data_IF_155213659867
#
_entry.id   IF_155213659867
#
_cell.length_a   1.000
_cell.length_b   1.000
_cell.length_c   1.000
_cell.angle_alpha   90.00
_cell.angle_beta   90.00
_cell.angle_gamma   90.00
#
_symmetry.space_group_name_H-M   'P 1'
#
loop_
_entity.id
_entity.type
_entity.pdbx_description
1 polymer ?
#
# COMPACT_ATOMS: atom_id res chain seq x y z
N UNK A 1 25.14 -3.33 5.36
CA UNK A 1 25.23 -2.65 4.35
C UNK A 1 23.89 -3.32 4.39
N UNK A 2 22.82 -2.62 3.97
CA UNK A 2 21.72 -3.71 2.91
C UNK A 2 21.76 -4.01 1.77
N UNK A 3 21.65 -4.83 1.77
CA UNK A 3 21.67 -5.38 0.37
C UNK A 3 21.16 -4.56 -1.16
N UNK A 4 22.22 -4.04 -2.20
CA UNK A 4 21.63 -2.85 -2.75
C UNK A 4 19.98 -3.69 -3.50
N UNK A 5 18.91 -3.22 -4.16
CA UNK A 5 18.00 -3.80 -4.81
C UNK A 5 18.18 -4.44 -6.15
N UNK A 6 17.74 -4.98 -6.32
CA UNK A 6 18.67 -5.48 -8.12
C UNK A 6 18.14 -4.70 -9.03
N UNK A 7 18.45 -4.47 -9.86
CA UNK A 7 18.89 -3.39 -10.96
C UNK A 7 17.45 -3.24 -11.76
N UNK A 8 16.61 -4.22 -11.80
CA UNK A 8 15.50 -4.45 -12.30
C UNK A 8 14.28 -3.66 -11.17
N UNK A 9 14.40 -3.69 -10.01
CA UNK A 9 13.66 -3.11 -9.27
C UNK A 9 13.91 -1.33 -9.67
N UNK A 10 15.25 -1.20 -9.69
CA UNK A 10 15.52 0.76 -9.75
C UNK A 10 14.82 0.64 -10.67
N UNK A 11 14.86 0.31 -11.96
CA UNK A 11 14.68 0.56 -13.51
C UNK A 11 12.75 0.31 -13.55
N UNK A 12 12.12 -0.23 -12.74
CA UNK A 12 11.10 -0.60 -12.25
C UNK A 12 10.00 0.68 -11.87
N UNK A 13 10.87 1.30 -10.76
CA UNK A 13 11.28 2.59 -9.66
C UNK A 13 10.90 3.60 -10.94
N UNK A 14 11.80 3.55 -11.51
CA UNK A 14 12.02 4.82 -12.42
C UNK A 14 11.21 4.89 -13.23
N UNK A 15 10.70 4.05 -14.09
CA UNK A 15 9.54 3.52 -15.03
C UNK A 15 8.13 4.26 -14.19
N UNK A 16 8.19 3.82 -12.92
CA UNK A 16 6.86 4.04 -12.51
C UNK A 16 6.88 6.00 -12.08
N UNK A 17 7.80 6.25 -11.87
CA UNK A 17 7.97 7.56 -11.92
C UNK A 17 7.72 8.61 -12.89
N UNK A 18 6.37 9.31 -12.77
CA UNK A 18 5.92 9.77 -14.14
C UNK A 18 6.45 11.44 -13.16
N UNK A 19 6.82 12.12 -14.23
CA UNK A 19 7.29 14.02 -14.00
C UNK A 19 6.33 14.55 -14.95
N UNK A 20 5.02 14.79 -14.90
CA UNK A 20 4.74 16.32 -15.27
C UNK A 20 4.58 17.95 -15.04
N UNK A 21 4.61 18.17 -16.03
CA UNK A 21 5.15 20.01 -15.97
C UNK A 21 3.94 20.84 -16.80
N UNK A 22 3.33 21.57 -16.10
CA UNK A 22 2.26 22.83 -16.90
C UNK A 22 2.23 24.21 -16.21
N UNK A 23 0.81 24.78 -16.66
CA UNK A 23 1.10 25.72 -16.57
C UNK A 23 -0.81 25.82 -15.70
N UNK A 24 -1.62 26.44 -14.29
CA UNK A 24 -2.52 26.81 -14.16
C UNK A 24 -3.21 27.06 -15.22
N UNK A 25 -4.80 26.48 -15.56
CA UNK A 25 -5.48 27.14 -16.54
C UNK A 25 -6.76 27.96 -16.04
N UNK A 26 -7.09 27.70 -14.20
CA UNK A 26 -7.94 28.41 -13.77
C UNK A 26 -7.72 28.40 -12.69
N UNK A 27 -7.98 29.37 -12.00
CA UNK A 27 -7.50 29.84 -9.99
C UNK A 27 -8.17 28.73 -9.59
N UNK A 28 -7.16 28.26 -8.59
CA UNK A 28 -7.39 27.41 -7.65
C UNK A 28 -8.31 27.90 -6.19
N UNK A 29 -8.12 27.42 -5.40
CA UNK A 29 -8.69 27.77 -3.90
C UNK A 29 -8.62 28.94 -3.31
N UNK A 30 -9.34 29.84 -3.02
CA UNK A 30 -8.86 31.30 -2.71
C UNK A 30 -8.12 30.73 -1.23
N UNK A 31 -8.16 29.85 -0.30
CA UNK A 31 -7.43 29.11 0.46
C UNK A 31 -5.49 29.46 0.20
N UNK A 32 -5.59 29.35 -1.29
CA UNK A 32 -3.81 28.75 -1.72
C UNK A 32 -3.80 27.43 -1.64
N UNK A 33 -4.54 26.31 -1.59
CA UNK A 33 -4.28 24.94 -0.59
C UNK A 33 -4.98 24.61 -2.27
N UNK A 34 -5.48 24.75 -3.43
CA UNK A 34 -5.64 24.05 -4.77
C UNK A 34 -4.92 24.51 -5.89
N UNK A 35 -4.86 24.03 -7.01
CA UNK A 35 -4.67 24.62 -8.26
C UNK A 35 -5.63 24.01 -9.21
N UNK A 36 -5.72 24.16 -10.50
CA UNK A 36 -6.27 23.64 -11.25
C UNK A 36 -5.60 23.45 -13.18
N UNK A 37 -5.46 22.82 -13.40
CA UNK A 37 -4.93 22.44 -14.43
C UNK A 37 -5.72 21.11 -15.87
N UNK A 38 -5.82 21.97 -16.94
CA UNK A 38 -7.05 20.87 -17.85
C UNK A 38 -6.28 19.94 -18.33
N UNK A 39 -4.76 20.01 -18.30
CA UNK A 39 -4.11 18.77 -19.33
C UNK A 39 -3.69 17.70 -17.72
N UNK A 40 -3.91 17.77 -16.56
CA UNK A 40 -4.07 16.93 -15.35
C UNK A 40 -5.39 16.57 -15.75
N UNK A 41 -6.38 16.60 -16.27
CA UNK A 41 -7.54 15.88 -16.37
C UNK A 41 -7.50 14.44 -16.78
N UNK A 42 -7.65 13.20 -16.38
CA UNK A 42 -8.05 12.50 -17.30
C UNK A 42 -6.42 11.58 -16.87
N UNK A 43 -5.20 12.54 -16.10
CA UNK A 43 -4.02 12.11 -15.33
C UNK A 43 -4.11 10.57 -14.61
N UNK A 44 -5.15 10.83 -13.70
CA UNK A 44 -5.42 9.82 -12.83
C UNK A 44 -5.98 8.70 -13.13
N UNK A 45 -6.61 8.48 -14.34
CA UNK A 45 -6.83 7.10 -15.23
C UNK A 45 -5.71 5.74 -15.12
N UNK A 46 -5.81 4.83 -14.00
CA UNK A 46 -4.51 4.60 -13.30
C UNK A 46 -3.18 4.95 -12.84
N UNK A 47 -3.39 6.24 -12.20
CA UNK A 47 -2.46 6.38 -12.05
C UNK A 47 -2.72 7.52 -10.01
N UNK A 48 -1.84 6.93 -9.00
CA UNK A 48 -1.98 7.68 -7.93
C UNK A 48 -1.04 9.22 -8.43
N UNK A 49 -1.49 9.69 -7.94
CA UNK A 49 -1.12 11.27 -7.97
C UNK A 49 -0.46 11.85 -6.33
N UNK A 50 0.89 11.60 -6.07
CA UNK A 50 1.53 11.75 -5.17
C UNK A 50 3.28 12.65 -5.14
N UNK A 51 2.91 14.14 -4.75
CA UNK A 51 4.34 14.75 -4.74
C UNK A 51 5.45 14.59 -5.33
N UNK A 52 5.41 15.75 -5.64
CA UNK A 52 6.28 17.07 -5.32
C UNK A 52 5.84 18.52 -5.99
N UNK A 53 4.56 19.12 -5.46
CA UNK A 53 4.04 20.59 -6.57
C UNK A 53 4.81 21.51 -5.98
N UNK A 54 5.47 22.05 -7.18
CA UNK A 54 6.58 23.28 -7.10
C UNK A 54 5.14 24.53 -7.53
N UNK A 55 5.16 25.42 -6.85
CA UNK A 55 4.84 26.33 -7.37
C UNK A 55 5.39 27.84 -6.86
N UNK A 56 5.73 28.71 -7.87
CA UNK A 56 6.47 29.72 -7.26
C UNK A 56 5.86 31.33 -7.87
N UNK A 57 5.20 31.52 -7.82
CA UNK A 57 4.29 32.82 -8.70
C UNK A 57 5.70 34.24 -8.25
N UNK A 58 6.20 34.10 -9.63
CA UNK A 58 7.18 35.19 -9.94
C UNK A 58 8.21 34.69 -9.47
N UNK A 59 8.61 33.82 -9.04
CA UNK A 59 10.11 33.10 -8.52
C UNK A 59 10.31 31.77 -8.99
N UNK A 60 10.54 30.95 -10.04
CA UNK A 60 10.07 29.64 -10.44
C UNK A 60 11.45 28.90 -10.04
N UNK A 61 12.33 29.25 -9.59
CA UNK A 61 13.62 28.82 -9.33
C UNK A 61 13.90 28.71 -7.74
N UNK A 62 12.47 28.87 -7.22
CA UNK A 62 12.71 28.21 -5.85
C UNK A 62 12.39 26.73 -5.63
N UNK A 63 12.64 25.62 -4.78
CA UNK A 63 12.07 24.01 -4.56
C UNK A 63 11.48 24.39 -3.53
N UNK A 64 10.16 23.95 -3.56
CA UNK A 64 9.47 23.64 -1.89
C UNK A 64 8.86 22.33 -2.52
N UNK A 65 7.95 21.74 -1.51
CA UNK A 65 7.28 20.41 -1.81
C UNK A 65 6.23 20.58 -0.68
N UNK A 66 5.39 20.22 -1.28
CA UNK A 66 3.69 20.05 -0.35
C UNK A 66 3.14 18.86 -0.97
N UNK A 67 2.70 17.91 0.26
CA UNK A 67 1.73 16.96 -0.14
C UNK A 67 0.47 17.17 -0.79
N UNK A 68 0.31 16.18 -2.01
CA UNK A 68 -1.37 16.39 -2.14
C UNK A 68 -2.42 15.39 -1.45
N UNK A 69 -3.03 16.11 -1.12
CA UNK A 69 -4.19 15.63 -0.66
C UNK A 69 -5.30 14.98 -0.89
N UNK A 70 -5.68 15.58 -2.09
CA UNK A 70 -6.97 15.07 -3.44
C UNK A 70 -6.65 15.71 -4.68
N UNK A 71 -7.08 14.81 -5.62
CA UNK A 71 -6.47 14.96 -7.07
C UNK A 71 -8.34 14.30 -7.57
N UNK A 72 -8.94 15.52 -8.71
CA UNK A 72 -9.83 15.28 -9.61
C UNK A 72 -9.50 15.06 -10.60
N UNK A 73 -9.49 13.78 -11.12
CA UNK A 73 -9.78 13.23 -12.36
C UNK A 73 -10.23 13.93 -14.05
N UNK A 74 -11.73 14.42 -13.34
CA UNK A 74 -12.52 15.00 -14.26
C UNK A 74 -11.85 16.50 -14.67
N UNK A 75 -11.57 16.84 -13.64
CA UNK A 75 -11.07 18.01 -13.77
C UNK A 75 -9.62 18.89 -13.81
N UNK A 76 -9.14 18.60 -13.17
CA UNK A 76 -7.65 17.73 -13.05
C UNK A 76 -7.18 19.35 -12.08
N UNK A 77 -8.02 19.07 -10.83
CA UNK A 77 -7.64 20.26 -9.84
C UNK A 77 -7.16 18.84 -8.61
N UNK A 78 -5.82 20.16 -8.17
CA UNK A 78 -5.25 19.66 -7.37
C UNK A 78 -5.28 20.09 -5.76
N UNK A 79 -5.47 19.59 -4.86
CA UNK A 79 -5.74 20.34 -3.37
C UNK A 79 -4.34 19.29 -2.92
N UNK A 80 -3.97 20.39 -2.00
CA UNK A 80 -2.44 20.27 -1.15
C UNK A 80 -3.22 20.18 -0.23
N UNK A 81 -1.90 19.82 0.66
CA UNK A 81 -1.81 19.93 2.42
C UNK A 81 -2.15 20.76 2.82
N UNK A 82 -1.68 21.86 2.14
CA UNK A 82 -2.04 23.55 3.12
C UNK A 82 -1.38 24.23 1.86
N UNK A 83 -1.34 25.86 2.59
CA UNK A 83 -1.34 26.94 1.71
C UNK A 83 0.01 26.92 1.40
N UNK A 84 0.40 26.94 -0.17
CA UNK A 84 1.56 27.09 -0.69
C UNK A 84 2.45 28.32 -0.17
N UNK A 85 3.87 28.69 0.41
CA UNK A 85 4.15 29.52 0.46
C UNK A 85 3.87 30.05 2.03
N UNK A 86 2.30 29.51 2.87
CA UNK A 86 1.60 29.97 4.22
C UNK A 86 1.14 31.19 3.90
N UNK A 87 0.82 31.34 2.60
CA UNK A 87 -0.08 32.65 2.11
C UNK A 87 -0.92 31.96 1.99
N UNK A 88 -2.75 32.23 2.49
CA UNK A 88 -3.89 31.79 1.79
C UNK A 88 -4.42 32.82 1.20
N UNK A 89 -4.15 32.60 -0.20
CA UNK A 89 -4.46 33.45 -1.23
C UNK A 89 -4.93 32.29 -2.68
N UNK A 90 -5.66 33.08 -3.68
CA UNK A 90 -6.09 32.32 -4.36
C UNK A 90 -4.59 32.27 -5.44
N UNK A 91 -4.44 30.97 -5.69
CA UNK A 91 -3.28 30.90 -6.52
C UNK A 91 -3.84 30.58 -8.07
N UNK A 92 -3.75 31.72 -8.35
CA UNK A 92 -3.76 32.27 -10.28
C UNK A 92 -4.07 31.65 -11.65
N UNK A 93 -4.66 31.73 -12.01
CA UNK A 93 -4.37 31.40 -13.33
C UNK A 93 -2.78 31.33 -14.22
N UNK A 94 -2.10 30.79 -14.41
CA UNK A 94 -0.86 31.71 -15.58
C UNK A 94 0.39 30.92 -14.61
N UNK A 95 0.25 30.46 -13.60
CA UNK A 95 0.91 30.00 -12.00
C UNK A 95 1.88 28.31 -12.82
N UNK A 96 3.19 28.73 -13.24
CA UNK A 96 3.93 27.11 -13.43
C UNK A 96 4.06 26.34 -12.03
N UNK A 97 3.47 25.04 -12.66
CA UNK A 97 3.92 23.95 -11.93
C UNK A 97 4.24 22.36 -11.98
N UNK A 98 5.38 22.01 -11.43
CA UNK A 98 5.76 20.74 -11.48
C UNK A 98 4.66 19.74 -10.33
N UNK A 99 4.52 18.34 -11.12
CA UNK A 99 4.16 17.36 -10.14
C UNK A 99 5.27 16.40 -10.40
N UNK A 100 5.77 15.62 -9.13
CA UNK A 100 6.17 14.20 -9.63
C UNK A 100 5.14 13.27 -8.84
N UNK A 101 4.76 11.86 -9.69
CA UNK A 101 3.79 10.90 -9.08
C UNK A 101 4.97 9.27 -9.49
N UNK A 102 4.10 8.66 -8.97
CA UNK A 102 4.06 7.45 -8.94
C UNK A 102 2.91 6.63 -9.98
N UNK A 103 2.62 5.79 -11.17
CA UNK A 103 2.31 5.35 -11.82
C UNK A 103 2.24 3.76 -11.35
N UNK A 104 1.15 3.31 -10.67
CA UNK A 104 0.64 1.82 -10.11
C UNK A 104 -0.65 1.44 -11.23
N UNK A 105 -0.41 0.52 -11.88
CA UNK A 105 -1.79 0.03 -12.47
C UNK A 105 -2.60 -1.05 -11.61
N UNK A 106 -3.99 -0.84 -11.57
CA UNK A 106 -4.57 -1.83 -10.67
C UNK A 106 -3.82 -3.33 -10.50
N UNK A 107 -3.64 -3.74 -11.50
CA UNK A 107 -2.81 -5.24 -11.13
C UNK A 107 -1.42 -5.07 -10.72
N UNK A 108 -0.71 -4.17 -10.39
CA UNK A 108 0.89 -3.72 -9.41
C UNK A 108 -0.34 -3.68 -8.25
N UNK A 109 -1.46 -2.93 -8.07
CA UNK A 109 -1.52 -2.83 -6.84
C UNK A 109 -2.04 -3.97 -6.14
N UNK A 110 -2.94 -4.64 -6.51
CA UNK A 110 -3.02 -6.06 -6.80
C UNK A 110 -2.41 -7.10 -6.29
N UNK A 111 -1.08 -7.18 -7.06
CA UNK A 111 0.13 -7.86 -7.03
C UNK A 111 0.72 -7.72 -5.16
N UNK A 112 1.02 -6.30 -5.08
CA UNK A 112 1.85 -5.70 -3.46
C UNK A 112 0.92 -6.02 -2.59
N UNK A 113 -0.69 -6.04 -2.86
CA UNK A 113 -1.53 -6.39 -1.98
C UNK A 113 -1.38 -8.25 -1.96
N UNK A 114 -1.15 -9.08 -2.52
CA UNK A 114 -1.38 -10.08 -2.34
C UNK A 114 0.20 -10.83 -1.43
N UNK A 115 1.26 -9.93 -1.95
CA UNK A 115 2.37 -10.53 -1.62
C UNK A 115 2.67 -9.59 -0.07
N UNK A 116 1.96 -8.82 0.41
CA UNK A 116 1.88 -8.07 1.64
C UNK A 116 0.24 -8.94 2.43
N UNK A 117 -0.10 -9.78 2.09
CA UNK A 117 -1.31 -10.50 2.79
C UNK A 117 -0.91 -11.78 3.54
N UNK A 118 -0.82 -11.58 4.90
CA UNK A 118 -0.17 -12.13 5.75
C UNK A 118 -0.28 -13.82 5.95
N UNK A 119 -0.79 -14.44 5.22
CA UNK A 119 -1.40 -15.74 5.02
C UNK A 119 -0.75 -16.73 5.06
N UNK A 120 0.30 -17.02 5.41
CA UNK A 120 1.80 -17.94 5.29
C UNK A 120 2.41 -17.72 6.50
N UNK A 121 1.66 -17.71 7.99
CA UNK A 121 2.62 -18.05 9.10
C UNK A 121 2.23 -18.35 10.22
N UNK A 122 1.08 -19.26 10.03
CA UNK A 122 0.01 -19.74 10.71
C UNK A 122 -0.83 -19.97 10.79
N UNK A 123 -1.69 -21.21 9.75
CA UNK A 123 -2.78 -22.16 9.61
C UNK A 123 -2.22 -23.08 10.97
N UNK A 124 -2.97 -22.44 12.03
CA UNK A 124 -3.46 -23.50 12.63
C UNK A 124 -3.97 -25.15 12.53
N UNK A 125 -3.08 -26.13 12.49
CA UNK A 125 -3.96 -26.83 12.08
C UNK A 125 -4.35 -27.93 13.38
N UNK A 126 -5.26 -27.33 14.01
CA UNK A 126 -6.21 -27.71 14.85
C UNK A 126 -7.18 -29.19 14.42
N UNK A 127 -5.98 -30.03 14.19
CA UNK A 127 -7.07 -31.18 13.88
C UNK A 127 -7.58 -31.76 15.50
N UNK A 128 -9.18 -31.54 15.87
CA UNK A 128 -9.14 -32.19 17.06
C UNK A 128 -9.76 -34.16 16.85
N UNK A 129 -9.56 -34.55 17.01
CA UNK A 129 -9.35 -35.99 16.89
C UNK A 129 -9.79 -36.59 18.36
N UNK A 130 -10.79 -37.29 18.76
CA UNK A 130 -11.09 -38.07 19.71
C UNK A 130 -11.02 -39.33 19.36
N UNK A 131 -10.33 -39.93 20.34
CA UNK A 131 -10.07 -41.28 20.42
C UNK A 131 -10.12 -41.67 21.37
N UNK A 132 -11.08 -43.02 21.93
CA UNK A 132 -11.28 -43.89 22.57
C UNK A 132 -10.09 -44.81 22.42
N UNK A 133 -9.40 -44.90 23.82
CA UNK A 133 -8.30 -45.39 24.30
C UNK A 133 -9.14 -46.82 25.54
N UNK A 134 -10.58 -47.19 25.20
CA UNK A 134 -11.02 -48.18 26.11
C UNK A 134 -10.76 -49.47 24.89
N UNK A 135 -10.53 -49.89 23.82
CA UNK A 135 -10.76 -50.63 22.90
C UNK A 135 -9.26 -51.51 23.06
N UNK A 136 -9.34 -52.84 22.69
CA UNK A 136 -8.75 -53.89 22.80
C UNK A 136 -7.07 -53.45 22.39
N UNK A 137 -6.34 -54.33 22.64
CA UNK A 137 -4.84 -53.64 23.04
C UNK A 137 -4.48 -53.70 21.09
N UNK A 138 -4.17 -52.58 20.81
CA UNK A 138 -3.68 -52.28 19.66
C UNK A 138 -2.96 -50.55 19.41
N UNK A 139 -1.95 -50.89 18.58
CA UNK A 139 -1.73 -49.74 18.42
C UNK A 139 -2.21 -48.62 17.14
N UNK A 140 -2.68 -47.17 17.80
CA UNK A 140 -3.31 -46.26 17.39
C UNK A 140 -1.68 -45.22 16.60
N UNK A 141 -1.82 -44.97 15.74
CA UNK A 141 -1.37 -44.32 14.89
C UNK A 141 -2.04 -42.31 14.80
N UNK A 142 -1.10 -41.80 15.43
CA UNK A 142 -2.05 -40.03 15.86
C UNK A 142 -1.61 -39.29 14.78
N UNK A 143 -0.57 -39.72 13.70
CA UNK A 143 -0.37 -38.80 12.28
C UNK A 143 -0.48 -39.89 11.45
N UNK A 144 -0.91 -40.20 10.56
CA UNK A 144 -1.24 -41.13 9.91
C UNK A 144 -0.50 -41.02 8.19
N UNK A 145 0.30 -39.87 8.16
CA UNK A 145 1.44 -39.20 7.17
C UNK A 145 2.27 -39.06 7.25
N UNK A 146 3.08 -40.10 6.68
CA UNK A 146 4.84 -40.29 6.57
C UNK A 146 5.09 -39.22 5.78
N UNK A 147 4.88 -37.75 5.56
CA UNK A 147 5.14 -36.88 4.63
C UNK A 147 5.83 -35.17 5.06
N UNK A 148 5.00 -35.50 6.49
CA UNK A 148 5.50 -34.12 7.28
C UNK A 148 5.80 -34.31 8.91
N UNK A 149 6.72 -33.52 9.38
CA UNK A 149 7.05 -33.33 11.00
C UNK A 149 6.04 -32.61 11.50
N UNK A 150 5.32 -33.37 12.51
CA UNK A 150 4.53 -32.09 13.31
C UNK A 150 4.68 -32.27 14.41
N UNK A 151 4.89 -30.90 14.86
CA UNK A 151 5.64 -30.25 16.13
C UNK A 151 4.16 -30.10 17.15
N UNK A 152 4.26 -30.61 18.49
CA UNK A 152 3.19 -30.55 19.69
C UNK A 152 3.50 -30.05 20.67
N UNK A 153 2.74 -28.66 20.39
CA UNK A 153 3.35 -27.54 21.52
C UNK A 153 2.85 -28.13 23.19
N UNK A 154 1.48 -29.13 22.87
CA UNK A 154 0.86 -29.35 24.36
C UNK A 154 0.08 -31.08 23.57
N UNK A 155 -0.02 -31.77 24.52
CA UNK A 155 -0.51 -32.88 24.73
C UNK A 155 -1.49 -33.27 26.30
N UNK A 156 -2.58 -33.17 25.92
CA UNK A 156 -3.87 -33.48 27.25
C UNK A 156 -4.61 -34.91 26.99
N UNK A 157 -4.15 -35.07 28.00
CA UNK A 157 -4.05 -36.97 27.83
C UNK A 157 -5.48 -37.00 28.86
N UNK A 158 -6.99 -37.39 29.01
CA UNK A 158 -7.64 -37.52 30.28
C UNK A 158 -7.65 -38.70 30.01
N UNK A 159 -7.54 -39.27 31.67
CA UNK A 159 -7.98 -40.83 31.84
C UNK A 159 -9.32 -41.11 32.63
N UNK A 160 -9.60 -42.33 32.82
CA UNK A 160 -10.90 -42.55 32.95
C UNK A 160 -10.96 -42.64 35.04
N UNK A 161 -11.65 -41.94 35.47
CA UNK A 161 -11.62 -42.01 37.23
C UNK A 161 -12.34 -43.33 37.88
N UNK A 162 -12.16 -44.22 37.00
CA UNK A 162 -12.82 -45.44 37.84
C UNK A 162 -11.91 -45.91 38.89
N UNK A 163 -12.80 -45.76 39.67
CA UNK A 163 -12.01 -46.97 41.04
C UNK A 163 -11.50 -48.14 40.88
N UNK A 164 -10.12 -49.01 41.46
CA UNK A 164 -9.75 -50.03 41.33
C UNK A 164 -10.64 -51.31 41.40
N UNK A 165 -11.71 -52.12 40.70
CA UNK A 165 -12.37 -53.35 41.32
C UNK A 165 -11.17 -54.72 41.31
#
# INVERSE_FOLDING_TARGET
MTPRPPLDEWLSLFRATIAAEGITTDDGAGTGDSFVDAALAGAGDNSFVSMLAILYPGQPRQVDSQDITAFNDGTGEVTLAGAYKGVAAVIPAGVPYKIVTFRFVPAEVAAIAADVDPKVMGRAQIAATTIDLFQAANTYDLFAGTAQAVILESLNIKLPTGVPG
#
